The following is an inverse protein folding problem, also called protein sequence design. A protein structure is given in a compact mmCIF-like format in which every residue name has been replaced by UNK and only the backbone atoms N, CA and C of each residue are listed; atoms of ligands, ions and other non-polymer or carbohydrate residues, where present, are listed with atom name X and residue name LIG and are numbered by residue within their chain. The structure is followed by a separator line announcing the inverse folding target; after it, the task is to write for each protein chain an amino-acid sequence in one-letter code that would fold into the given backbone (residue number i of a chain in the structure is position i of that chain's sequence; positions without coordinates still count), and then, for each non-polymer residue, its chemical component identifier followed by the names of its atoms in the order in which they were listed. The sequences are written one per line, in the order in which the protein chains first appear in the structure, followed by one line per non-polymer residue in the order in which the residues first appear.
data_IF_489912177381
#
_entry.id   IF_489912177381
#
_cell.length_a   1.000
_cell.length_b   1.000
_cell.length_c   1.000
_cell.angle_alpha   90.00
_cell.angle_beta   90.00
_cell.angle_gamma   90.00
#
_symmetry.space_group_name_H-M   'P 1'
#
loop_
_entity.id
_entity.type
_entity.pdbx_description
1 polymer ?
#
# COMPACT_ATOMS: atom_id res chain seq x y z
N UNK A 1 -35.56 61.44 -12.82
CA UNK A 1 -35.49 60.13 -14.01
C UNK A 1 -34.25 60.15 -14.25
N UNK A 2 -33.83 59.64 -13.32
CA UNK A 2 -32.13 58.54 -13.61
C UNK A 2 -31.99 57.50 -12.52
N UNK A 3 -32.14 56.19 -12.97
CA UNK A 3 -32.12 54.62 -12.17
C UNK A 3 -32.04 53.69 -13.39
N UNK A 4 -30.33 53.17 -12.70
CA UNK A 4 -30.25 51.60 -13.14
C UNK A 4 -29.29 51.46 -14.57
N UNK A 5 -28.33 51.82 -13.85
CA UNK A 5 -26.89 51.51 -14.34
C UNK A 5 -25.85 50.98 -13.33
N UNK A 6 -25.77 49.08 -13.44
CA UNK A 6 -24.85 48.72 -12.29
C UNK A 6 -25.89 47.58 -11.94
N UNK A 7 -25.69 45.91 -13.02
CA UNK A 7 -26.24 45.04 -12.35
C UNK A 7 -26.24 44.32 -14.09
N UNK A 8 -24.83 44.33 -14.11
CA UNK A 8 -24.85 42.46 -15.22
C UNK A 8 -23.02 43.16 -15.89
N UNK A 9 -22.12 42.40 -14.79
CA UNK A 9 -21.19 42.36 -15.58
C UNK A 9 -20.02 41.56 -14.28
N UNK A 10 -20.88 40.52 -14.21
CA UNK A 10 -20.47 39.21 -13.65
C UNK A 10 -21.18 38.04 -13.60
N UNK A 11 -20.96 36.97 -15.24
CA UNK A 11 -21.34 36.39 -15.06
C UNK A 11 -21.07 35.68 -16.84
N UNK A 12 -19.98 35.25 -17.07
CA UNK A 12 -19.41 34.84 -17.98
C UNK A 12 -17.65 34.83 -18.19
N UNK A 13 -17.37 33.85 -17.64
CA UNK A 13 -16.15 32.69 -17.98
C UNK A 13 -16.37 31.70 -17.16
N UNK A 14 -15.98 30.79 -17.93
CA UNK A 14 -15.53 29.40 -17.76
C UNK A 14 -17.06 28.12 -18.26
N UNK A 15 -17.19 28.60 -19.60
CA UNK A 15 -18.44 27.66 -20.02
C UNK A 15 -17.64 27.54 -21.92
N UNK A 16 -16.26 26.91 -21.77
CA UNK A 16 -15.87 26.55 -23.26
C UNK A 16 -14.94 25.74 -22.85
N UNK A 17 -14.76 24.62 -23.27
CA UNK A 17 -13.65 23.41 -22.87
C UNK A 17 -14.36 22.42 -22.33
N UNK A 18 -15.16 21.44 -22.97
CA UNK A 18 -15.29 20.07 -21.93
C UNK A 18 -16.23 19.54 -22.85
N UNK A 19 -15.78 18.89 -24.32
CA UNK A 19 -16.13 17.89 -25.43
C UNK A 19 -15.23 18.33 -26.41
N UNK A 20 -13.98 16.91 -25.95
CA UNK A 20 -14.03 15.74 -26.90
C UNK A 20 -13.55 14.71 -26.09
N UNK A 21 -14.63 13.72 -26.22
CA UNK A 21 -14.15 12.46 -25.77
C UNK A 21 -14.30 11.68 -27.02
N UNK A 22 -12.20 11.61 -27.24
CA UNK A 22 -11.89 10.34 -28.63
C UNK A 22 -11.19 9.59 -27.88
N UNK A 23 -12.51 8.32 -28.33
CA UNK A 23 -11.92 6.96 -27.98
C UNK A 23 -10.77 6.94 -28.90
N UNK A 24 -10.21 6.50 -28.40
CA UNK A 24 -8.60 5.83 -28.63
C UNK A 24 -8.43 4.46 -28.84
N UNK A 25 -8.34 3.78 -29.95
CA UNK A 25 -8.15 2.53 -30.04
C UNK A 25 -6.87 1.86 -29.14
N UNK A 26 -7.03 0.52 -29.14
CA UNK A 26 -5.82 -0.74 -28.23
C UNK A 26 -4.69 -0.68 -29.64
N UNK A 27 -3.84 -0.34 -29.38
CA UNK A 27 -2.80 -1.11 -29.91
C UNK A 27 -1.56 -0.35 -29.45
N UNK A 28 -0.63 -1.39 -28.93
CA UNK A 28 0.83 -1.07 -28.22
C UNK A 28 1.16 -1.02 -26.96
N UNK A 29 1.49 -2.11 -26.10
CA UNK A 29 2.19 -2.52 -25.25
C UNK A 29 3.75 -1.98 -25.10
N UNK A 30 3.59 -0.63 -24.98
CA UNK A 30 4.76 -0.21 -24.13
C UNK A 30 4.47 0.82 -23.59
N UNK A 31 3.78 0.32 -22.28
CA UNK A 31 3.40 1.40 -20.73
C UNK A 31 4.56 1.94 -20.46
N UNK A 32 5.12 2.83 -20.71
CA UNK A 32 6.36 3.88 -19.89
C UNK A 32 5.77 4.03 -19.15
N UNK A 33 7.13 3.11 -17.49
CA UNK A 33 6.97 3.33 -16.34
C UNK A 33 7.25 4.95 -16.18
N UNK A 34 6.36 6.07 -15.93
CA UNK A 34 6.90 7.64 -16.03
C UNK A 34 5.35 7.96 -15.89
N UNK A 35 5.06 7.85 -14.36
CA UNK A 35 3.95 8.20 -13.79
C UNK A 35 3.55 8.30 -12.47
N UNK A 36 4.30 7.68 -11.27
CA UNK A 36 4.61 7.71 -10.81
C UNK A 36 5.47 8.43 -9.58
N UNK A 37 5.89 9.47 -10.29
CA UNK A 37 6.74 10.18 -9.54
C UNK A 37 6.58 11.91 -9.60
N UNK A 38 5.59 12.10 -8.87
CA UNK A 38 5.70 13.69 -8.82
C UNK A 38 5.78 14.12 -7.09
N UNK A 39 7.16 13.80 -6.40
CA UNK A 39 7.33 13.89 -5.44
C UNK A 39 8.64 15.28 -6.12
N UNK A 40 8.47 16.72 -6.18
CA UNK A 40 9.86 17.30 -6.01
C UNK A 40 10.77 16.56 -4.74
N UNK A 41 11.75 16.03 -5.22
CA UNK A 41 13.32 16.11 -4.49
C UNK A 41 13.88 16.39 -5.36
N UNK A 42 14.49 17.40 -5.48
CA UNK A 42 16.17 18.15 -5.75
C UNK A 42 16.66 17.33 -4.84
N UNK A 43 17.84 16.34 -5.18
CA UNK A 43 18.96 15.47 -4.70
C UNK A 43 19.49 14.26 -5.16
N UNK A 44 20.07 14.65 -6.53
CA UNK A 44 21.02 13.85 -7.09
C UNK A 44 21.86 12.56 -6.48
N UNK A 45 21.54 11.79 -6.63
CA UNK A 45 22.84 10.62 -5.98
C UNK A 45 23.83 10.17 -6.39
N UNK A 46 25.36 10.22 -5.94
CA UNK A 46 26.21 10.31 -6.65
C UNK A 46 26.79 9.19 -7.52
N UNK A 47 26.84 9.19 -8.06
CA UNK A 47 27.16 8.47 -9.72
C UNK A 47 28.16 7.46 -8.54
N UNK A 48 28.25 6.45 -8.29
CA UNK A 48 29.03 5.32 -7.74
C UNK A 48 28.63 4.12 -9.24
N UNK A 49 30.22 4.02 -9.67
CA UNK A 49 29.10 2.96 -11.08
C UNK A 49 28.83 2.19 -11.16
N UNK A 50 28.25 2.21 -12.29
CA UNK A 50 27.31 0.80 -12.67
C UNK A 50 28.31 -0.30 -13.49
N UNK A 51 28.42 -1.34 -12.52
CA UNK A 51 28.53 -2.71 -12.88
C UNK A 51 27.09 -2.77 -13.50
N UNK A 52 26.80 -3.58 -14.77
CA UNK A 52 24.82 -3.71 -14.93
C UNK A 52 25.43 -4.65 -14.74
N UNK A 53 24.47 -5.16 -13.05
CA UNK A 53 24.12 -6.20 -12.36
C UNK A 53 23.30 -7.09 -13.31
N UNK A 54 23.53 -7.99 -14.03
CA UNK A 54 22.62 -8.92 -14.40
C UNK A 54 21.67 -9.16 -13.44
N UNK A 55 20.53 -8.49 -13.67
CA UNK A 55 19.01 -8.81 -12.65
C UNK A 55 18.49 -9.99 -12.50
N UNK A 56 17.94 -10.61 -11.53
CA UNK A 56 17.45 -11.86 -11.10
C UNK A 56 16.19 -11.84 -12.24
N UNK A 57 16.08 -13.07 -12.95
CA UNK A 57 14.78 -12.92 -14.02
C UNK A 57 13.67 -14.10 -12.78
N UNK A 58 12.83 -13.30 -12.51
CA UNK A 58 12.25 -14.21 -12.07
C UNK A 58 10.88 -14.74 -13.01
N UNK A 59 10.77 -16.16 -12.81
CA UNK A 59 9.98 -16.38 -13.51
C UNK A 59 8.62 -16.60 -13.00
N UNK A 60 8.55 -17.08 -11.69
CA UNK A 60 6.98 -16.76 -10.96
C UNK A 60 7.28 -15.75 -9.44
N UNK A 61 6.01 -15.36 -9.37
CA UNK A 61 5.99 -15.06 -8.21
C UNK A 61 4.78 -15.82 -7.01
N UNK A 62 5.00 -15.51 -6.26
CA UNK A 62 3.64 -16.43 -5.06
C UNK A 62 2.23 -15.61 -5.27
N UNK A 63 1.23 -16.45 -5.12
CA UNK A 63 0.13 -16.18 -5.45
C UNK A 63 -0.21 -14.62 -4.58
N UNK A 64 -0.83 -13.86 -4.85
CA UNK A 64 -1.11 -12.83 -4.35
C UNK A 64 -1.94 -12.21 -2.77
N UNK A 65 -2.51 -13.49 -2.81
CA UNK A 65 -2.79 -13.82 -1.62
C UNK A 65 -1.83 -13.76 -0.33
N UNK A 66 -0.89 -13.86 -0.59
CA UNK A 66 0.51 -13.98 0.14
C UNK A 66 0.93 -12.34 0.83
N UNK A 67 0.04 -11.42 -0.09
CA UNK A 67 0.72 -9.98 0.31
C UNK A 67 -0.90 -9.42 0.80
N UNK A 68 -1.69 -9.90 1.04
CA UNK A 68 -2.84 -9.45 1.73
C UNK A 68 -2.60 -8.69 3.15
N UNK A 69 -1.86 -9.11 3.86
CA UNK A 69 -1.65 -8.82 5.25
C UNK A 69 -0.42 -7.44 4.90
N UNK A 70 0.23 -7.56 3.92
CA UNK A 70 1.34 -6.66 3.63
C UNK A 70 0.26 -5.29 3.42
N UNK A 71 -0.65 -5.50 1.85
CA UNK A 71 -0.88 -4.70 1.61
C UNK A 71 -1.89 -3.43 2.17
N UNK A 72 -2.71 -4.08 3.93
CA UNK A 72 -3.17 -3.60 4.80
C UNK A 72 -2.23 -2.49 5.61
N UNK A 73 -1.26 -3.10 6.20
CA UNK A 73 0.03 -2.12 6.93
C UNK A 73 0.52 -0.90 5.87
N UNK A 74 0.79 -1.24 4.75
CA UNK A 74 1.02 0.05 3.79
C UNK A 74 -0.37 1.01 3.37
N UNK A 75 -0.99 0.21 3.30
CA UNK A 75 -2.31 0.86 3.27
C UNK A 75 -2.63 1.96 4.52
N UNK A 76 -2.31 1.49 5.63
CA UNK A 76 -2.35 2.33 6.32
C UNK A 76 -1.56 3.22 6.74
N UNK A 77 -0.15 3.18 6.35
CA UNK A 77 0.52 4.21 6.46
C UNK A 77 0.60 5.10 5.06
N UNK A 78 0.06 4.68 3.94
CA UNK A 78 -0.28 5.65 2.76
C UNK A 78 -1.47 6.46 3.02
N UNK A 79 -2.28 6.44 4.06
CA UNK A 79 -3.42 6.93 4.27
C UNK A 79 -3.55 8.13 5.14
N UNK A 80 -2.24 7.63 6.45
CA UNK A 80 -1.88 8.18 7.45
C UNK A 80 -0.48 9.00 6.67
N UNK A 81 0.04 9.05 5.67
CA UNK A 81 0.35 10.27 4.90
C UNK A 81 0.02 11.35 4.14
N UNK A 82 -0.90 10.32 4.16
CA UNK A 82 -2.00 11.48 2.90
C UNK A 82 -3.18 12.28 3.76
N UNK A 83 -3.20 12.15 5.23
CA UNK A 83 -4.45 12.84 5.99
C UNK A 83 -4.03 13.58 6.14
N UNK A 84 -5.11 14.71 5.99
CA UNK A 84 -5.06 16.10 6.01
C UNK A 84 -6.19 17.15 6.89
N UNK A 85 -6.80 16.32 7.45
CA UNK A 85 -7.75 15.91 8.88
C UNK A 85 -7.51 15.99 9.81
N UNK A 86 -7.85 16.38 11.33
CA UNK A 86 -7.52 16.24 12.57
C UNK A 86 -8.39 14.65 12.50
N UNK A 87 -9.35 14.84 12.27
CA UNK A 87 -10.07 13.68 12.95
C UNK A 87 -9.67 12.61 11.66
N UNK A 88 -8.94 11.87 10.61
CA UNK A 88 -8.84 11.46 10.02
C UNK A 88 -7.39 10.55 10.15
N UNK A 89 -6.40 12.02 10.57
CA UNK A 89 -5.68 11.97 11.61
C UNK A 89 -5.74 11.00 13.58
N UNK A 90 -6.64 11.13 13.79
CA UNK A 90 -6.74 10.91 14.98
C UNK A 90 -7.16 9.18 15.18
N UNK A 91 -7.99 8.40 13.84
CA UNK A 91 -8.17 7.03 13.99
C UNK A 91 -7.18 6.45 13.21
N UNK A 92 -6.39 6.93 12.42
CA UNK A 92 -5.18 6.30 11.99
C UNK A 92 -3.93 6.24 13.28
N UNK A 93 -3.82 7.02 14.16
CA UNK A 93 -3.58 6.71 15.63
C UNK A 93 -3.74 5.58 16.11
N UNK A 94 -5.03 6.10 16.30
CA UNK A 94 -5.67 4.76 17.17
C UNK A 94 -4.83 3.35 16.19
N UNK A 95 -5.36 3.33 15.44
CA UNK A 95 -4.50 1.67 14.50
C UNK A 95 -2.79 1.55 14.56
N UNK A 96 -2.11 2.79 14.59
CA UNK A 96 -0.72 2.39 14.28
C UNK A 96 -1.07 2.13 16.21
N UNK A 97 -1.49 2.43 17.31
CA UNK A 97 -1.08 2.36 18.54
C UNK A 97 -1.81 0.97 18.80
N UNK A 98 -2.35 0.67 17.83
CA UNK A 98 -2.97 -1.13 18.47
C UNK A 98 -1.87 -2.14 17.71
N UNK A 99 -0.93 -1.77 17.11
CA UNK A 99 0.22 -2.80 16.63
C UNK A 99 0.75 -3.06 17.39
N UNK A 100 1.08 -4.41 17.89
CA UNK A 100 2.16 -5.14 18.53
C UNK A 100 3.17 -5.30 18.07
N UNK A 101 4.45 -5.16 18.80
CA UNK A 101 5.44 -5.71 18.42
C UNK A 101 5.28 -7.23 17.25
N UNK A 102 5.32 -8.35 18.14
CA UNK A 102 4.34 -9.47 17.74
C UNK A 102 3.82 -9.27 15.82
N UNK A 103 2.97 -8.47 16.33
CA UNK A 103 2.24 -7.95 14.74
C UNK A 103 3.36 -7.60 13.44
N UNK A 104 4.22 -6.73 14.00
CA UNK A 104 5.13 -6.17 13.40
C UNK A 104 6.12 -7.50 12.82
N UNK A 105 6.46 -8.49 13.57
CA UNK A 105 7.00 -9.93 13.64
C UNK A 105 6.34 -10.54 12.34
N UNK A 106 4.84 -10.90 12.54
CA UNK A 106 4.34 -11.54 11.98
C UNK A 106 4.62 -11.12 10.65
N UNK A 107 4.21 -9.62 9.97
CA UNK A 107 4.49 -8.79 8.98
C UNK A 107 6.21 -9.08 8.37
N UNK A 108 7.09 -9.05 9.14
CA UNK A 108 8.12 -9.27 8.74
C UNK A 108 7.87 -10.73 8.18
N UNK A 109 7.77 -11.98 8.85
CA UNK A 109 7.69 -13.22 8.45
C UNK A 109 6.96 -13.42 6.83
N UNK A 110 5.69 -13.02 6.76
CA UNK A 110 5.00 -12.53 5.69
C UNK A 110 5.50 -12.40 4.68
N UNK A 111 6.99 -10.96 5.16
CA UNK A 111 7.80 -10.81 3.80
C UNK A 111 8.95 -11.76 3.86
N UNK A 112 9.26 -12.73 4.42
CA UNK A 112 10.07 -13.57 4.31
C UNK A 112 9.46 -15.00 3.51
N UNK A 113 8.34 -15.35 3.89
CA UNK A 113 7.89 -16.10 3.57
C UNK A 113 7.40 -15.75 1.80
N UNK A 114 7.47 -14.41 1.59
CA UNK A 114 6.39 -13.64 -0.08
C UNK A 114 8.60 -14.26 -0.60
N UNK A 115 9.39 -13.30 -0.05
CA UNK A 115 11.03 -13.76 -1.00
C UNK A 115 11.01 -14.73 -1.37
N UNK A 116 11.00 -16.00 -0.27
CA UNK A 116 11.52 -17.30 -0.23
C UNK A 116 10.84 -17.82 -1.75
N UNK A 117 9.31 -17.60 -1.77
CA UNK A 117 8.81 -18.41 -2.39
C UNK A 117 9.02 -17.98 -3.82
N UNK A 118 9.86 -16.14 -4.35
CA UNK A 118 10.21 -16.32 -5.72
C UNK A 118 10.51 -17.38 -6.44
N UNK A 119 10.45 -18.26 -7.67
CA UNK A 119 11.04 -18.84 -8.56
C UNK A 119 11.74 -17.66 -9.46
N UNK A 120 12.94 -18.55 -9.34
CA UNK A 120 13.84 -17.38 -10.88
C UNK A 120 14.42 -18.50 -11.62
N UNK A 121 14.22 -17.66 -12.84
CA UNK A 121 14.58 -18.14 -14.37
C UNK A 121 15.89 -18.45 -14.21
N UNK A 122 16.50 -19.53 -14.34
CA UNK A 122 18.54 -20.11 -14.57
C UNK A 122 19.30 -19.03 -13.28
N UNK A 123 18.60 -19.82 -12.30
CA UNK A 123 19.40 -19.22 -10.73
C UNK A 123 21.01 -19.15 -10.82
N UNK A 124 21.32 -18.55 -11.17
CA UNK A 124 22.98 -17.81 -10.76
C UNK A 124 22.00 -17.39 -9.07
N UNK A 125 22.91 -18.27 -8.23
CA UNK A 125 22.73 -18.26 -6.97
C UNK A 125 23.46 -16.94 -6.49
N UNK A 126 24.61 -16.34 -6.83
CA UNK A 126 25.07 -15.12 -6.44
C UNK A 126 23.65 -13.94 -6.94
N UNK A 127 23.21 -13.91 -7.85
CA UNK A 127 22.47 -12.77 -8.62
C UNK A 127 20.67 -12.94 -8.06
N UNK A 128 20.42 -13.97 -7.32
CA UNK A 128 19.13 -14.54 -6.97
C UNK A 128 19.43 -14.21 -5.16
N UNK A 129 20.74 -14.63 -4.44
CA UNK A 129 21.06 -14.01 -3.43
C UNK A 129 21.33 -12.58 -2.89
N UNK A 130 21.81 -11.67 -4.13
CA UNK A 130 21.71 -10.46 -4.15
C UNK A 130 20.46 -10.13 -4.13
N UNK A 131 19.63 -10.21 -4.91
CA UNK A 131 17.98 -9.70 -5.21
C UNK A 131 17.17 -9.97 -3.75
N UNK A 132 17.16 -11.28 -3.28
CA UNK A 132 16.30 -11.89 -2.39
C UNK A 132 16.95 -10.98 -1.17
N UNK A 133 18.19 -10.49 -1.28
CA UNK A 133 18.90 -9.64 -0.01
C UNK A 133 17.93 -8.26 0.23
N UNK A 134 18.09 -7.76 -1.06
CA UNK A 134 17.81 -6.14 -1.19
C UNK A 134 16.21 -6.07 -1.44
N UNK A 135 15.23 -7.50 -1.79
CA UNK A 135 13.34 -7.42 -1.12
C UNK A 135 13.24 -7.74 0.33
N UNK A 136 14.24 -8.39 1.29
CA UNK A 136 14.14 -8.29 2.52
C UNK A 136 14.49 -7.48 3.13
N UNK A 137 15.55 -6.55 2.79
CA UNK A 137 15.81 -5.27 3.61
C UNK A 137 15.27 -4.39 2.99
N UNK A 138 14.75 -4.00 2.05
CA UNK A 138 13.53 -2.69 1.71
C UNK A 138 11.96 -3.42 2.55
N UNK A 139 11.64 -4.76 2.87
CA UNK A 139 10.87 -4.91 4.01
C UNK A 139 11.24 -4.58 5.04
N UNK A 140 11.91 -5.12 5.74
CA UNK A 140 12.45 -5.29 7.18
C UNK A 140 12.89 -3.42 7.25
N UNK A 141 13.08 -2.34 6.19
CA UNK A 141 13.25 -1.28 6.85
C UNK A 141 11.97 -0.66 6.90
N UNK A 142 11.02 -0.84 5.72
CA UNK A 142 9.83 -0.66 6.05
C UNK A 142 8.86 -1.21 7.33
N UNK A 143 9.09 -2.19 7.75
CA UNK A 143 8.53 -3.01 9.35
C UNK A 143 9.29 -1.77 10.12
N UNK A 144 10.47 -2.06 10.43
CA UNK A 144 11.06 -0.95 11.20
C UNK A 144 10.77 0.49 11.26
N UNK A 145 10.10 1.10 9.95
CA UNK A 145 9.59 2.42 9.98
C UNK A 145 8.45 2.37 10.40
N UNK A 146 7.29 1.36 10.12
CA UNK A 146 6.07 1.32 10.62
C UNK A 146 6.40 0.98 12.34
N UNK A 147 6.85 0.27 12.95
CA UNK A 147 7.39 0.50 14.28
C UNK A 147 7.83 1.89 14.72
N UNK A 148 8.47 2.73 13.97
CA UNK A 148 9.04 4.38 14.86
C UNK A 148 8.04 4.84 14.80
N UNK A 149 6.79 4.94 13.72
CA UNK A 149 5.51 5.77 13.49
C UNK A 149 4.82 5.64 14.72
N UNK A 150 4.79 3.89 15.23
CA UNK A 150 3.99 3.98 16.20
C UNK A 150 4.20 4.20 17.56
N UNK A 151 5.71 4.38 17.90
CA UNK A 151 6.60 4.32 19.22
C UNK A 151 6.72 5.72 19.10
N UNK A 152 6.40 6.86 18.31
CA UNK A 152 6.72 8.38 18.52
C UNK A 152 4.93 8.34 19.04
N UNK A 153 4.03 7.71 18.61
CA UNK A 153 2.48 7.84 19.24
C UNK A 153 2.46 7.50 20.59
N UNK A 154 3.54 6.57 21.06
CA UNK A 154 3.61 6.05 22.35
C UNK A 154 3.81 6.85 23.79
N UNK A 155 4.83 7.90 22.86
CA UNK A 155 5.49 9.06 23.58
C UNK A 155 5.05 10.77 23.91
N UNK A 156 3.58 10.91 23.40
CA UNK A 156 3.04 11.90 23.30
C UNK A 156 3.73 12.66 22.20
N UNK A 157 4.55 12.41 21.68
CA UNK A 157 5.38 13.38 20.96
C UNK A 157 4.11 14.18 19.36
N UNK A 158 4.46 15.19 18.81
CA UNK A 158 4.01 16.26 18.34
C UNK A 158 3.54 15.47 16.65
N UNK A 159 2.07 15.69 16.32
CA UNK A 159 1.58 15.67 15.01
C UNK A 159 2.80 15.90 13.96
N UNK A 160 3.68 16.65 13.84
CA UNK A 160 4.83 16.56 13.14
C UNK A 160 6.38 15.50 13.06
N UNK A 161 6.50 14.96 14.20
CA UNK A 161 7.49 14.09 13.86
C UNK A 161 6.80 12.42 13.61
N UNK A 162 5.78 12.16 14.04
CA UNK A 162 4.54 11.07 13.50
C UNK A 162 4.69 11.48 11.95
N UNK A 163 4.36 12.32 11.41
CA UNK A 163 4.07 12.44 9.65
C UNK A 163 5.44 12.46 8.95
N UNK A 164 6.47 13.03 9.70
CA UNK A 164 7.98 12.39 9.28
C UNK A 164 8.47 10.86 9.27
N UNK A 165 8.28 10.67 10.31
CA UNK A 165 8.06 9.06 10.30
C UNK A 165 7.10 8.27 9.42
N UNK A 166 6.19 8.50 9.01
CA UNK A 166 5.09 8.36 8.04
C UNK A 166 5.33 8.31 6.83
N UNK A 167 5.90 9.68 6.38
CA UNK A 167 6.34 9.48 4.98
C UNK A 167 8.09 8.93 4.93
N UNK A 168 8.56 8.94 5.49
CA UNK A 168 9.90 8.03 5.37
C UNK A 168 9.49 6.42 5.11
N UNK A 169 8.34 6.26 6.20
CA UNK A 169 7.66 4.93 5.63
C UNK A 169 7.81 4.66 4.19
N UNK A 170 6.24 6.05 3.68
CA UNK A 170 6.10 5.84 2.36
C UNK A 170 7.48 5.45 0.91
N UNK A 171 8.71 6.09 1.69
CA UNK A 171 9.61 5.67 0.65
C UNK A 171 9.93 4.87 0.66
N UNK A 172 10.24 4.10 1.70
CA UNK A 172 10.87 2.76 2.16
C UNK A 172 10.09 1.39 1.35
N UNK A 173 8.38 1.86 1.85
CA UNK A 173 7.18 0.94 0.96
C UNK A 173 7.18 1.18 -0.73
N UNK A 174 7.50 2.19 -0.90
CA UNK A 174 7.91 2.50 -2.72
C UNK A 174 8.84 1.40 -3.42
N UNK A 175 9.81 1.72 -2.65
CA UNK A 175 10.55 0.54 -2.66
C UNK A 175 11.05 -0.83 -3.05
N UNK A 176 9.84 -1.16 -1.97
CA UNK A 176 9.90 -2.74 -1.88
C UNK A 176 7.87 -3.34 -2.66
N UNK A 177 6.94 -2.13 -3.13
CA UNK A 177 6.12 -1.88 -4.11
C UNK A 177 6.83 -2.37 -5.48
N UNK A 178 8.38 -1.32 -6.03
CA UNK A 178 8.92 -1.84 -7.04
C UNK A 178 9.26 -3.15 -7.60
N UNK A 179 8.80 -3.66 -6.77
CA UNK A 179 9.80 -5.35 -6.40
C UNK A 179 8.46 -6.26 -7.13
N UNK A 180 7.43 -5.92 -6.91
CA UNK A 180 6.56 -6.89 -6.58
C UNK A 180 5.21 -6.94 -7.82
N UNK A 181 4.77 -7.92 -8.39
CA UNK A 181 3.95 -7.40 -9.78
C UNK A 181 2.79 -6.52 -9.29
N UNK A 182 2.64 -5.58 -9.96
CA UNK A 182 1.48 -4.33 -9.81
C UNK A 182 0.30 -4.64 -9.88
N UNK A 183 -0.17 -5.93 -10.46
CA UNK A 183 -1.55 -6.08 -10.73
C UNK A 183 -1.97 -7.07 -9.28
N UNK A 184 -0.96 -8.07 -8.63
CA UNK A 184 -1.05 -8.80 -7.28
C UNK A 184 -1.37 -7.30 -6.34
N UNK A 185 -0.28 -6.54 -6.37
CA UNK A 185 -0.16 -5.91 -5.30
C UNK A 185 -1.89 -4.91 -5.87
N UNK A 186 -2.24 -4.07 -6.61
CA UNK A 186 -3.52 -3.83 -6.10
C UNK A 186 -4.44 -4.73 -6.18
N UNK A 187 -4.51 -6.34 -6.65
CA UNK A 187 -5.78 -7.22 -5.68
C UNK A 187 -5.56 -6.67 -4.44
N UNK A 188 -4.28 -7.21 -3.71
CA UNK A 188 -4.10 -7.51 -2.93
C UNK A 188 -4.85 -6.60 -1.63
N UNK A 189 -4.26 -5.21 -2.13
CA UNK A 189 -4.63 -3.98 -1.64
C UNK A 189 -6.60 -3.83 -1.36
N UNK A 190 -7.37 -4.28 -2.50
CA UNK A 190 -8.32 -4.15 -2.96
C UNK A 190 -8.89 -4.91 -1.69
N UNK A 191 -8.68 -6.14 -1.64
CA UNK A 191 -9.26 -7.45 -0.74
C UNK A 191 -9.01 -6.84 0.55
N UNK A 192 -7.60 -6.01 1.33
CA UNK A 192 -7.47 -5.34 2.33
C UNK A 192 -8.70 -4.59 2.92
N UNK A 193 -8.60 -3.85 1.26
CA UNK A 193 -9.85 -2.62 1.66
C UNK A 193 -11.33 -2.65 1.90
N UNK A 194 -11.75 -4.35 1.01
CA UNK A 194 -13.01 -5.25 1.54
C UNK A 194 -12.88 -5.33 2.88
N UNK A 195 -12.17 -6.38 3.19
CA UNK A 195 -11.84 -6.57 4.59
C UNK A 195 -11.98 -5.81 5.88
N UNK A 196 -11.25 -4.26 5.57
CA UNK A 196 -11.54 -3.03 6.53
C UNK A 196 -12.98 -2.48 6.69
N UNK A 197 -13.59 -2.56 5.59
CA UNK A 197 -15.22 -2.25 5.47
C UNK A 197 -16.06 -3.66 6.37
N UNK A 198 -15.65 -4.56 6.33
CA UNK A 198 -15.89 -5.71 7.20
C UNK A 198 -16.08 -5.13 8.70
N UNK A 199 -14.80 -5.01 9.48
CA UNK A 199 -14.51 -4.07 10.56
C UNK A 199 -15.82 -3.48 10.96
N UNK A 200 -17.00 -3.92 11.36
CA UNK A 200 -18.11 -3.49 11.90
C UNK A 200 -17.73 -2.77 13.76
N UNK A 201 -17.07 -3.24 14.57
CA UNK A 201 -16.82 -3.00 15.45
C UNK A 201 -15.25 -2.13 15.92
N UNK A 202 -14.40 -1.78 14.26
CA UNK A 202 -13.62 -0.91 14.56
C UNK A 202 -12.56 -1.51 15.33
N UNK A 203 -12.76 -2.69 15.72
CA UNK A 203 -11.59 -2.99 16.25
C UNK A 203 -10.17 -3.64 16.01
N UNK A 204 -10.06 -3.30 14.56
CA UNK A 204 -8.85 -3.74 13.43
C UNK A 204 -8.68 -5.56 13.99
N UNK A 205 -9.52 -6.03 13.94
CA UNK A 205 -9.74 -7.55 13.92
C UNK A 205 -10.76 -7.67 13.32
N UNK A 206 -10.99 -9.26 12.59
CA UNK A 206 -12.22 -9.75 12.04
C UNK A 206 -13.06 -10.50 13.49
N UNK A 207 -14.23 -10.35 13.77
CA UNK A 207 -15.14 -10.75 14.85
C UNK A 207 -15.23 -12.23 14.51
N UNK A 208 -15.67 -13.27 15.75
CA UNK A 208 -16.15 -14.77 15.11
C UNK A 208 -17.49 -14.26 13.91
N UNK A 209 -18.03 -13.38 14.11
CA UNK A 209 -19.84 -13.15 13.26
C UNK A 209 -19.08 -12.47 11.84
N UNK A 210 -18.40 -11.65 11.57
CA UNK A 210 -17.52 -11.02 10.30
C UNK A 210 -16.94 -12.39 9.85
N UNK A 211 -16.17 -13.51 10.57
CA UNK A 211 -15.73 -14.72 9.80
C UNK A 211 -16.55 -15.41 9.58
N UNK A 212 -17.92 -15.44 10.18
CA UNK A 212 -18.75 -16.67 9.24
C UNK A 212 -19.25 -15.57 8.20
N UNK A 213 -19.63 -14.11 8.28
CA UNK A 213 -19.94 -13.59 6.85
C UNK A 213 -19.09 -13.85 5.54
N UNK A 214 -17.58 -13.68 5.84
CA UNK A 214 -16.21 -14.08 5.40
C UNK A 214 -17.04 -15.24 4.28
N UNK A 215 -16.97 -16.53 5.18
CA UNK A 215 -17.11 -17.71 4.98
C UNK A 215 -18.49 -18.44 3.91
N UNK A 216 -19.20 -17.40 4.12
CA UNK A 216 -20.87 -17.67 3.91
C UNK A 216 -20.66 -17.06 2.13
N UNK A 217 -19.59 -16.46 1.78
CA UNK A 217 -19.66 -15.65 0.89
C UNK A 217 -21.10 -14.70 0.20
N UNK A 218 -21.53 -14.06 1.47
CA UNK A 218 -22.67 -12.86 1.86
C UNK A 218 -21.89 -11.61 1.47
N UNK A 219 -21.89 -10.88 0.47
CA UNK A 219 -21.73 -9.86 0.09
C UNK A 219 -20.97 -8.82 1.29
N UNK A 220 -19.85 -8.50 1.23
CA UNK A 220 -18.95 -7.78 -0.13
C UNK A 220 -17.95 -8.62 -0.82
N UNK A 221 -17.59 -10.11 0.10
CA UNK A 221 -16.71 -10.71 -1.09
C UNK A 221 -16.85 -11.79 -2.17
N UNK A 222 -16.28 -12.05 -2.90
CA UNK A 222 -16.16 -12.62 -3.80
C UNK A 222 -15.86 -13.99 -3.29
N UNK A 223 -16.14 -15.05 -4.32
CA UNK A 223 -16.41 -16.29 -3.24
C UNK A 223 -14.56 -16.74 -3.57
N UNK A 224 -13.79 -16.57 -4.57
CA UNK A 224 -12.10 -16.37 -4.45
C UNK A 224 -11.51 -15.81 -3.05
N UNK A 225 -12.13 -14.48 -3.28
CA UNK A 225 -11.63 -13.75 -2.36
C UNK A 225 -11.95 -14.49 -0.48
N UNK A 226 -13.08 -14.60 -0.66
CA UNK A 226 -13.72 -15.40 0.86
C UNK A 226 -12.52 -16.43 1.23
N UNK A 227 -12.49 -17.47 -0.01
CA UNK A 227 -11.66 -18.71 -0.03
C UNK A 227 -10.02 -18.17 0.69
N UNK A 228 -9.65 -17.16 0.21
CA UNK A 228 -8.45 -16.17 0.53
C UNK A 228 -8.48 -15.81 1.77
N UNK A 229 -9.47 -15.09 2.53
CA UNK A 229 -9.62 -15.07 3.31
C UNK A 229 -9.52 -16.26 4.73
N UNK A 230 -10.04 -17.10 4.33
CA UNK A 230 -10.73 -18.54 5.23
C UNK A 230 -9.09 -19.24 4.98
N UNK A 231 -8.47 -19.21 4.17
CA UNK A 231 -7.12 -19.80 4.21
C UNK A 231 -5.88 -18.99 4.68
N UNK A 232 -5.86 -17.73 4.93
CA UNK A 232 -4.89 -16.89 5.67
C UNK A 232 -5.68 -16.89 7.03
N UNK A 233 -6.68 -17.13 7.58
CA UNK A 233 -7.37 -17.19 8.86
C UNK A 233 -6.51 -18.50 9.48
N UNK A 234 -6.92 -19.88 8.50
CA UNK A 234 -7.00 -20.87 8.80
C UNK A 234 -5.04 -20.77 9.44
N UNK A 235 -4.30 -20.35 8.46
CA UNK A 235 -3.09 -20.41 9.03
C UNK A 235 -2.21 -19.12 9.96
N UNK A 236 -3.25 -18.51 10.94
CA UNK A 236 -3.06 -18.06 11.88
C UNK A 236 -2.80 -16.24 11.51
N UNK A 237 -3.01 -15.74 10.38
CA UNK A 237 -2.53 -14.57 9.76
C UNK A 237 -4.08 -13.63 10.01
N UNK A 238 -5.30 -14.18 10.45
CA UNK A 238 -6.18 -13.47 10.58
C UNK A 238 -6.49 -12.33 11.13
N UNK A 239 -5.52 -11.83 12.27
CA UNK A 239 -5.39 -10.81 13.36
C UNK A 239 -4.28 -9.30 12.08
N UNK A 240 -3.74 -10.04 10.95
CA UNK A 240 -3.18 -9.26 10.00
C UNK A 240 -4.00 -8.80 9.08
N UNK A 241 -4.79 -9.03 9.21
CA UNK A 241 -5.71 -9.00 7.55
C UNK A 241 -6.42 -7.36 7.68
N UNK A 242 -6.38 -7.11 8.76
CA UNK A 242 -6.90 -5.48 8.98
C UNK A 242 -6.28 -4.87 10.32
N UNK A 243 -4.97 -4.04 9.77
CA UNK A 243 -4.51 -3.25 10.51
C UNK A 243 -5.09 -2.19 10.97
#
# INVERSE_FOLDING_TARGET
MRGKLLARALLLGCAYIASQVAWVPCTDTRVTRRALLQLPVLLAPPAFAEESKRLAVVESYPPFATLVPLAGVFGLVQSAAQASSADALSDMKKRFKALSDTDLDAYRFVCTQYVGLIKYADPDDKVVSFDKAGRFKACDDAMTAVGRARDVLQKDQEKAEFQKQVSATGINLASYFALVPKEDFAKAQALSQKMRALDEDRDYKLSAEEAKTVRSGAQPLSQEESEVVVALRSIGMGNLLIP
#
